data_IF_201959681101
#
_entry.id   IF_201959681101
#
_cell.length_a   1.000
_cell.length_b   1.000
_cell.length_c   1.000
_cell.angle_alpha   90.00
_cell.angle_beta   90.00
_cell.angle_gamma   90.00
#
_symmetry.space_group_name_H-M   'P 1'
#
loop_
_entity.id
_entity.type
_entity.pdbx_description
1 polymer ?
#
# COMPACT_ATOMS: atom_id res chain seq x y z
N UNK A 1 -20.84 -0.47 22.57
CA UNK A 1 -20.58 -1.29 21.52
C UNK A 1 -18.75 -1.04 21.52
N UNK A 2 -17.90 -1.95 22.09
CA UNK A 2 -17.06 -1.95 22.33
C UNK A 2 -16.14 -2.18 20.94
N UNK A 3 -15.09 -1.51 20.39
CA UNK A 3 -14.27 -1.69 18.78
C UNK A 3 -12.89 -2.72 19.34
N UNK A 4 -13.05 -3.61 18.62
CA UNK A 4 -12.10 -4.64 18.54
C UNK A 4 -11.35 -3.57 17.67
N UNK A 5 -9.90 -4.09 18.57
CA UNK A 5 -8.61 -3.16 18.23
C UNK A 5 -8.58 -4.07 16.51
N UNK A 6 -7.70 -3.52 15.60
CA UNK A 6 -7.42 -3.96 14.12
C UNK A 6 -6.68 -4.94 13.90
N UNK A 7 -6.45 -6.30 14.12
CA UNK A 7 -5.45 -7.12 13.94
C UNK A 7 -4.14 -7.07 13.12
N UNK A 8 -4.39 -6.48 11.99
CA UNK A 8 -3.52 -6.20 10.41
C UNK A 8 -3.53 -4.62 10.42
N UNK A 9 -2.49 -3.98 10.20
CA UNK A 9 -2.47 -2.84 9.49
C UNK A 9 -1.74 -2.68 7.99
N UNK A 10 -2.68 -2.47 7.17
CA UNK A 10 -1.76 -2.34 5.67
C UNK A 10 -1.19 -1.00 5.68
N UNK A 11 0.01 -1.13 5.35
CA UNK A 11 0.70 0.46 4.88
C UNK A 11 0.97 0.94 3.32
N UNK A 12 0.43 1.65 2.83
CA UNK A 12 0.94 1.37 1.02
C UNK A 12 2.02 3.11 0.89
N UNK A 13 3.02 2.81 0.40
CA UNK A 13 3.81 3.67 -0.61
C UNK A 13 3.36 3.96 -2.07
N UNK A 14 3.21 5.18 -2.32
CA UNK A 14 2.79 5.21 -3.75
C UNK A 14 4.07 6.39 -4.34
N UNK A 15 5.01 6.13 -5.05
CA UNK A 15 5.52 7.64 -6.12
C UNK A 15 4.74 7.46 -7.61
N UNK A 16 4.80 8.50 -7.59
CA UNK A 16 4.27 8.97 -9.10
C UNK A 16 5.16 9.53 -9.88
N UNK A 17 5.29 9.80 -11.42
CA UNK A 17 5.67 10.14 -12.06
C UNK A 17 5.26 11.69 -12.09
N UNK A 18 5.97 12.74 -11.96
CA UNK A 18 6.02 13.78 -12.34
C UNK A 18 6.94 14.87 -11.90
N UNK A 19 7.05 16.09 -11.44
CA UNK A 19 7.99 17.46 -11.62
C UNK A 19 9.05 17.34 -9.64
N UNK A 20 10.11 17.18 -9.63
CA UNK A 20 10.54 17.43 -8.36
C UNK A 20 10.93 18.98 -7.80
N UNK A 21 10.86 18.77 -6.58
CA UNK A 21 11.25 20.14 -5.85
C UNK A 21 9.92 20.79 -5.35
N UNK A 22 9.99 22.31 -6.11
CA UNK A 22 9.27 23.45 -5.75
C UNK A 22 7.82 22.79 -6.77
N UNK A 23 8.48 22.26 -7.76
CA UNK A 23 7.34 22.22 -8.76
C UNK A 23 6.49 20.15 -8.52
N UNK A 24 6.53 19.57 -7.18
CA UNK A 24 6.71 18.11 -6.33
C UNK A 24 4.96 18.46 -6.78
N UNK A 25 4.80 17.51 -7.49
CA UNK A 25 2.87 17.30 -7.90
C UNK A 25 2.12 18.09 -8.51
N UNK A 26 2.98 19.25 -9.49
CA UNK A 26 1.88 19.81 -10.33
C UNK A 26 1.75 19.13 -11.30
N UNK A 27 2.42 17.93 -11.79
CA UNK A 27 1.99 17.45 -13.33
C UNK A 27 1.78 15.87 -13.16
N UNK A 28 1.59 15.21 -11.76
CA UNK A 28 1.34 14.27 -11.11
C UNK A 28 0.69 13.37 -12.77
N UNK A 29 1.21 12.42 -13.21
CA UNK A 29 0.34 11.57 -14.67
C UNK A 29 0.17 10.36 -14.01
N UNK A 30 1.22 9.45 -13.66
CA UNK A 30 1.23 7.98 -12.98
C UNK A 30 1.59 7.38 -12.15
N UNK A 31 1.34 6.27 -11.91
CA UNK A 31 2.13 5.65 -10.43
C UNK A 31 2.84 4.70 -11.13
N UNK A 32 4.26 5.08 -10.91
CA UNK A 32 5.22 4.33 -11.19
C UNK A 32 6.37 3.40 -10.44
N UNK A 33 5.47 4.07 -8.97
CA UNK A 33 5.95 2.74 -7.91
C UNK A 33 4.79 2.58 -6.74
N UNK A 34 4.83 1.21 -6.55
CA UNK A 34 3.85 1.27 -5.40
C UNK A 34 4.20 0.10 -5.11
N UNK A 35 4.49 0.35 -3.27
CA UNK A 35 4.97 -0.77 -2.31
C UNK A 35 4.04 -0.89 -1.00
N UNK A 36 3.23 -1.91 -0.73
CA UNK A 36 2.76 -2.14 0.13
C UNK A 36 3.77 -3.07 1.33
N UNK A 37 2.95 -2.77 2.52
CA UNK A 37 3.53 -4.22 3.74
C UNK A 37 2.06 -4.17 4.85
N UNK A 38 2.10 -5.59 4.94
CA UNK A 38 1.18 -5.74 6.38
C UNK A 38 1.70 -6.24 7.51
N UNK A 39 1.20 -5.35 8.36
CA UNK A 39 2.07 -5.89 9.98
C UNK A 39 1.13 -6.47 11.03
N UNK A 40 0.90 -7.10 11.58
CA UNK A 40 0.32 -8.15 12.38
C UNK A 40 0.65 -7.46 13.90
N UNK A 41 -0.35 -6.71 14.41
CA UNK A 41 -0.11 -5.46 14.97
C UNK A 41 -0.13 -5.96 16.50
N UNK A 42 -0.57 -7.22 17.15
CA UNK A 42 -0.18 -8.03 18.10
C UNK A 42 1.19 -8.25 18.18
N UNK A 43 1.76 -9.05 17.14
CA UNK A 43 3.23 -9.07 17.31
C UNK A 43 4.08 -8.20 16.69
N UNK A 44 3.98 -6.68 16.26
CA UNK A 44 4.44 -5.56 15.84
C UNK A 44 5.72 -6.70 14.82
N UNK A 45 4.75 -6.77 13.79
CA UNK A 45 5.76 -7.69 12.94
C UNK A 45 5.12 -7.49 11.35
N UNK A 46 5.96 -7.24 10.46
CA UNK A 46 5.61 -7.64 8.66
C UNK A 46 5.14 -9.07 8.78
N UNK A 47 4.19 -9.16 7.91
CA UNK A 47 3.86 -10.43 7.72
C UNK A 47 3.40 -10.78 6.24
N UNK A 48 3.61 -9.72 5.74
CA UNK A 48 3.61 -9.57 4.23
C UNK A 48 3.74 -8.67 3.54
N UNK A 49 4.56 -8.45 2.64
CA UNK A 49 4.58 -7.31 1.83
C UNK A 49 5.29 -7.50 0.30
N UNK A 50 4.50 -6.59 -0.65
CA UNK A 50 4.96 -6.48 -2.27
C UNK A 50 5.57 -4.97 -2.84
N UNK A 51 6.26 -5.49 -3.67
CA UNK A 51 6.44 -3.90 -4.42
C UNK A 51 6.55 -4.54 -5.88
N UNK A 52 5.71 -3.33 -6.66
CA UNK A 52 5.48 -3.19 -8.08
C UNK A 52 5.82 -2.31 -8.82
N UNK A 53 6.28 -2.37 -10.09
CA UNK A 53 6.61 -1.16 -10.99
C UNK A 53 5.92 -1.41 -12.08
N UNK A 54 5.65 -0.11 -12.48
CA UNK A 54 5.15 0.65 -13.79
C UNK A 54 4.34 0.00 -14.87
N UNK A 55 3.63 -1.40 -14.22
CA UNK A 55 2.91 -2.68 -15.85
C UNK A 55 1.80 -3.25 -14.96
N UNK A 56 1.31 -2.76 -14.07
CA UNK A 56 -0.06 -3.27 -13.07
C UNK A 56 -0.66 -1.72 -12.62
N UNK A 57 -2.22 -2.27 -13.40
CA UNK A 57 -3.27 -1.57 -12.71
C UNK A 57 -3.30 -0.82 -11.86
N UNK A 58 -3.10 0.26 -10.83
CA UNK A 58 -2.75 0.71 -9.94
C UNK A 58 -4.32 -0.05 -8.60
N UNK A 59 -5.32 -0.15 -9.24
CA UNK A 59 -7.03 -0.71 -8.74
C UNK A 59 -6.62 -1.97 -8.44
N UNK A 60 -6.14 -3.02 -9.26
CA UNK A 60 -5.25 -4.37 -8.62
C UNK A 60 -4.59 -4.57 -7.47
N UNK A 61 -3.70 -3.30 -7.41
CA UNK A 61 -2.79 -3.88 -5.82
C UNK A 61 -3.75 -3.32 -4.67
N UNK A 62 -4.21 -2.39 -4.75
CA UNK A 62 -5.65 -2.33 -3.24
C UNK A 62 -6.55 -3.47 -3.55
N UNK A 63 -6.90 -4.26 -4.70
CA UNK A 63 -7.71 -5.40 -4.25
C UNK A 63 -7.21 -6.23 -3.96
N UNK A 64 -5.39 -6.52 -4.10
CA UNK A 64 -5.10 -7.43 -4.14
C UNK A 64 -4.45 -7.20 -2.25
N UNK A 65 -4.02 -5.91 -1.90
CA UNK A 65 -3.44 -5.93 -0.50
C UNK A 65 -5.10 -6.53 0.28
N UNK A 66 -5.86 -5.92 -0.06
CA UNK A 66 -7.33 -6.39 0.94
C UNK A 66 -7.65 -7.65 1.08
N UNK A 67 -6.92 -8.67 -0.48
CA UNK A 67 -7.44 -9.77 -0.47
C UNK A 67 -6.43 -10.76 0.22
N UNK A 68 -5.42 -10.02 0.31
CA UNK A 68 -4.15 -10.84 1.02
C UNK A 68 -4.32 -10.47 2.72
N UNK A 69 -5.01 -9.15 3.26
CA UNK A 69 -5.23 -9.24 4.87
C UNK A 69 -6.53 -9.78 4.71
N UNK A 70 -7.45 -10.40 4.37
CA UNK A 70 -8.62 -11.28 4.12
C UNK A 70 -7.90 -12.70 4.63
N UNK A 71 -7.08 -12.79 3.77
CA UNK A 71 -6.16 -14.40 4.48
C UNK A 71 -5.44 -14.86 5.15
N UNK A 72 -5.77 -13.57 6.30
CA UNK A 72 -4.74 -13.41 7.47
C UNK A 72 -5.83 -13.50 8.33
N UNK A 73 -7.24 -13.56 8.02
CA UNK A 73 -8.18 -13.66 9.35
C UNK A 73 -8.50 -15.45 9.13
#
# INVERSE_FOLDING_TARGET
>A
MKMKSPQHLCVLYVATAGLQGNALGSDEQEVVLLVYVIVEVSANKVVNWRKMHEQQNCLQIISYAMSSTAELE
#
